data_IF_716950061368
#
_entry.id   IF_716950061368
#
_cell.length_a   1.000
_cell.length_b   1.000
_cell.length_c   1.000
_cell.angle_alpha   90.00
_cell.angle_beta   90.00
_cell.angle_gamma   90.00
#
_symmetry.space_group_name_H-M   'P 1'
#
loop_
_entity.id
_entity.type
_entity.pdbx_description
1 polymer ?
#
# COMPACT_ATOMS: atom_id res chain seq x y z
N UNK A 1 72.76 -16.92 13.61
CA UNK A 1 71.53 -16.27 13.81
C UNK A 1 72.07 -14.72 13.33
N UNK A 2 70.41 -14.61 12.66
CA UNK A 2 71.40 -12.68 11.81
C UNK A 2 70.39 -12.07 13.10
N UNK A 3 71.29 -10.85 12.79
CA UNK A 3 70.90 -9.85 14.03
C UNK A 3 69.56 -8.54 13.30
N UNK A 4 69.32 -7.80 13.80
CA UNK A 4 68.36 -7.30 13.39
C UNK A 4 69.75 -6.24 12.53
N UNK A 5 70.29 -5.61 13.24
CA UNK A 5 71.21 -4.77 12.12
C UNK A 5 72.00 -5.25 10.90
N UNK A 6 72.37 -6.55 11.17
CA UNK A 6 72.65 -7.42 9.65
C UNK A 6 71.19 -7.42 8.85
N UNK A 7 70.23 -7.75 9.38
CA UNK A 7 69.51 -7.90 8.25
C UNK A 7 68.75 -6.75 7.64
N UNK A 8 69.37 -5.22 8.12
CA UNK A 8 68.61 -4.10 7.88
C UNK A 8 70.20 -3.61 6.96
N UNK A 9 71.58 -4.11 7.56
CA UNK A 9 72.47 -3.79 6.67
C UNK A 9 73.17 -4.72 5.19
N UNK A 10 72.64 -5.79 5.45
CA UNK A 10 73.24 -6.71 4.29
C UNK A 10 72.34 -6.50 2.55
N UNK A 11 73.15 -6.36 1.76
CA UNK A 11 73.24 -5.56 0.48
C UNK A 11 73.58 -7.10 -0.64
N UNK A 12 73.89 -8.10 -0.24
CA UNK A 12 74.67 -9.19 -0.63
C UNK A 12 73.57 -9.94 -1.15
N UNK A 13 73.44 -10.14 -2.54
CA UNK A 13 72.05 -11.17 -3.28
C UNK A 13 72.47 -12.35 -2.41
N UNK A 14 71.46 -13.11 -2.38
CA UNK A 14 70.88 -14.59 -2.10
C UNK A 14 70.33 -14.72 -1.16
N UNK A 15 70.42 -15.79 -0.07
CA UNK A 15 69.74 -16.65 0.67
C UNK A 15 70.48 -16.25 2.27
N UNK A 16 69.93 -15.60 3.23
CA UNK A 16 70.83 -15.89 4.16
C UNK A 16 70.21 -16.43 5.31
N UNK A 17 70.82 -17.45 5.95
CA UNK A 17 70.34 -18.35 7.09
C UNK A 17 70.39 -17.50 8.54
N UNK A 18 69.04 -18.26 8.67
CA UNK A 18 68.37 -17.48 10.15
C UNK A 18 68.54 -18.93 10.91
N UNK A 19 67.92 -18.91 11.80
CA UNK A 19 67.09 -19.92 12.61
C UNK A 19 65.97 -21.18 12.44
N UNK A 20 65.78 -22.46 12.92
CA UNK A 20 64.89 -22.91 12.09
C UNK A 20 64.09 -23.00 10.92
N UNK A 21 65.11 -22.96 10.03
CA UNK A 21 64.45 -22.42 8.08
C UNK A 21 63.95 -21.23 7.76
N UNK A 22 64.49 -20.33 8.87
CA UNK A 22 63.98 -19.05 8.59
C UNK A 22 65.12 -18.40 7.42
N UNK A 23 65.07 -17.65 6.40
CA UNK A 23 66.05 -17.22 5.33
C UNK A 23 65.52 -15.92 5.40
N UNK A 24 66.65 -14.59 4.90
CA UNK A 24 66.50 -13.56 4.74
C UNK A 24 67.27 -13.93 2.83
N UNK A 25 65.79 -13.81 2.08
CA UNK A 25 66.51 -13.82 0.51
C UNK A 25 66.39 -12.13 0.19
N UNK A 26 67.52 -11.76 -0.33
CA UNK A 26 68.01 -10.89 -0.61
C UNK A 26 67.84 -10.68 -2.59
N UNK A 27 66.84 -10.07 -3.37
CA UNK A 27 67.14 -10.17 -4.86
C UNK A 27 67.89 -8.82 -5.43
N UNK A 28 67.82 -8.95 -6.69
CA UNK A 28 69.26 -8.07 -7.52
C UNK A 28 69.12 -7.03 -7.26
N UNK A 29 67.72 -6.51 -6.85
CA UNK A 29 67.35 -5.42 -6.99
C UNK A 29 67.39 -4.56 -5.38
N UNK A 30 67.58 -5.22 -4.36
CA UNK A 30 68.11 -5.47 -2.94
C UNK A 30 66.88 -5.16 -2.26
N UNK A 31 65.87 -5.49 -2.60
CA UNK A 31 64.73 -5.91 -1.87
C UNK A 31 64.99 -6.99 -1.25
N UNK A 32 64.54 -6.84 0.15
CA UNK A 32 64.71 -7.97 1.13
C UNK A 32 62.74 -8.74 1.36
N UNK A 33 63.01 -10.28 1.61
CA UNK A 33 61.91 -10.64 2.14
C UNK A 33 62.19 -12.03 3.13
N UNK A 34 61.44 -12.40 3.56
CA UNK A 34 61.59 -13.31 4.71
C UNK A 34 60.84 -14.96 3.69
N UNK A 35 61.92 -15.66 3.85
CA UNK A 35 61.60 -17.51 3.72
C UNK A 35 61.38 -18.57 4.35
N UNK A 36 60.53 -19.59 4.44
CA UNK A 36 60.98 -20.48 5.25
C UNK A 36 61.14 -21.72 4.39
N UNK A 37 62.22 -22.45 4.57
CA UNK A 37 62.58 -23.38 4.20
C UNK A 37 61.71 -24.96 5.30
N UNK A 38 61.22 -25.59 4.46
CA UNK A 38 60.55 -27.05 4.76
C UNK A 38 60.90 -28.09 4.03
N UNK A 39 60.73 -29.10 4.88
CA UNK A 39 60.36 -30.35 4.32
C UNK A 39 59.54 -31.03 4.21
N UNK A 40 58.69 -31.72 3.21
CA UNK A 40 56.95 -32.30 3.52
C UNK A 40 56.75 -33.40 2.35
N UNK A 41 56.99 -34.62 2.79
CA UNK A 41 56.74 -36.11 2.19
C UNK A 41 57.97 -36.00 1.20
N UNK A 42 59.42 -35.76 1.72
CA UNK A 42 60.42 -36.09 1.49
C UNK A 42 60.91 -35.11 0.50
N UNK A 43 60.30 -33.91 -0.01
CA UNK A 43 60.16 -32.76 -0.90
C UNK A 43 60.47 -31.51 -0.14
N UNK A 44 62.01 -31.32 -0.50
CA UNK A 44 62.65 -29.73 0.17
C UNK A 44 61.63 -28.44 -0.73
N UNK A 45 61.18 -27.83 -0.16
CA UNK A 45 60.16 -26.29 -0.15
C UNK A 45 60.37 -25.25 0.41
N UNK A 46 60.00 -24.01 -0.50
CA UNK A 46 60.24 -22.74 0.36
C UNK A 46 58.72 -22.07 0.26
N UNK A 47 58.50 -21.78 1.06
CA UNK A 47 57.54 -20.31 1.98
C UNK A 47 58.11 -19.11 1.81
N UNK A 48 57.05 -18.49 1.05
CA UNK A 48 57.56 -16.74 1.46
C UNK A 48 56.81 -16.43 2.65
N UNK A 49 57.09 -15.40 3.45
CA UNK A 49 56.86 -15.50 4.84
C UNK A 49 56.28 -13.44 5.08
N UNK A 50 56.53 -13.04 3.70
CA UNK A 50 56.23 -11.70 3.45
C UNK A 50 57.58 -10.91 2.97
N UNK A 51 57.48 -9.42 2.59
CA UNK A 51 58.85 -8.62 2.66
C UNK A 51 59.35 -8.10 3.81
N UNK A 52 60.52 -8.12 4.17
CA UNK A 52 61.08 -7.46 5.25
C UNK A 52 61.16 -6.06 5.87
N UNK A 53 60.03 -5.67 6.77
CA UNK A 53 59.65 -4.48 6.86
C UNK A 53 60.28 -4.29 8.42
N UNK A 54 61.34 -2.80 8.44
CA UNK A 54 61.24 -2.22 10.03
C UNK A 54 60.65 -2.54 11.14
N UNK A 55 58.80 -2.02 10.30
CA UNK A 55 57.92 -1.94 11.68
C UNK A 55 57.13 -2.97 11.79
N UNK A 56 56.13 -3.65 10.14
CA UNK A 56 55.50 -4.39 10.16
C UNK A 56 55.62 -5.63 9.40
N UNK A 57 56.65 -6.32 9.44
CA UNK A 57 57.63 -7.78 9.46
C UNK A 57 59.16 -7.65 9.75
N UNK A 58 59.17 -7.28 10.97
CA UNK A 58 60.63 -7.58 11.66
C UNK A 58 61.18 -8.95 11.50
N UNK A 59 62.32 -9.39 12.28
CA UNK A 59 63.21 -10.21 11.82
C UNK A 59 62.16 -11.48 13.05
N UNK A 60 62.33 -10.38 14.20
CA UNK A 60 61.02 -11.14 15.36
C UNK A 60 60.03 -11.53 15.19
N UNK A 61 58.88 -10.63 14.21
CA UNK A 61 58.23 -11.29 13.60
C UNK A 61 58.12 -13.07 12.84
N UNK A 62 59.18 -12.45 11.39
CA UNK A 62 59.50 -13.15 10.78
C UNK A 62 59.66 -14.76 11.25
N UNK A 63 60.80 -14.67 12.83
CA UNK A 63 60.92 -16.11 13.88
C UNK A 63 59.42 -16.20 13.96
N UNK A 64 58.50 -15.51 14.25
CA UNK A 64 56.99 -16.39 15.04
C UNK A 64 56.84 -16.76 13.97
N UNK A 65 56.55 -15.90 12.74
CA UNK A 65 55.76 -17.11 11.16
C UNK A 65 56.48 -18.35 10.85
N UNK A 66 57.72 -18.13 11.11
CA UNK A 66 58.24 -19.61 10.60
C UNK A 66 57.88 -20.39 11.67
N UNK A 67 58.02 -20.11 13.21
CA UNK A 67 57.74 -21.67 13.93
C UNK A 67 56.25 -21.88 13.77
N UNK A 68 55.19 -20.91 13.40
CA UNK A 68 53.89 -21.24 13.00
C UNK A 68 53.80 -21.97 11.89
N UNK A 69 54.77 -22.03 10.81
CA UNK A 69 54.92 -22.44 9.91
C UNK A 69 55.18 -24.00 9.58
N UNK A 70 55.99 -23.89 10.74
CA UNK A 70 56.93 -25.32 11.09
C UNK A 70 55.70 -26.02 11.54
N UNK A 71 54.68 -25.50 12.38
CA UNK A 71 53.95 -26.47 13.32
C UNK A 71 52.95 -27.05 12.58
N UNK A 72 52.55 -26.32 11.16
CA UNK A 72 51.56 -26.77 9.94
C UNK A 72 52.47 -28.03 9.24
N UNK A 73 53.51 -27.60 8.92
CA UNK A 73 54.09 -28.71 8.41
C UNK A 73 54.48 -30.08 9.40
N UNK A 74 54.27 -29.99 10.57
CA UNK A 74 54.64 -31.15 11.52
C UNK A 74 53.27 -31.99 11.42
N UNK A 75 51.99 -30.59 11.11
CA UNK A 75 50.66 -31.26 10.86
C UNK A 75 50.45 -32.41 9.96
N UNK A 76 51.58 -32.40 8.62
CA UNK A 76 51.10 -32.43 7.28
C UNK A 76 50.18 -31.84 6.21
N UNK A 77 50.12 -30.61 6.72
CA UNK A 77 49.83 -29.16 6.01
C UNK A 77 50.28 -28.59 5.24
N UNK A 78 50.17 -28.45 4.11
CA UNK A 78 51.27 -27.52 2.68
C UNK A 78 51.33 -25.80 3.28
N UNK A 79 51.72 -25.42 3.58
CA UNK A 79 51.75 -23.98 4.04
C UNK A 79 50.86 -22.80 2.73
N UNK A 80 50.98 -23.44 1.87
CA UNK A 80 50.32 -22.75 0.61
C UNK A 80 48.59 -22.79 0.86
N UNK A 81 48.26 -23.90 0.67
CA UNK A 81 47.52 -24.98 0.57
C UNK A 81 46.70 -24.50 1.92
N UNK A 82 46.89 -23.69 3.29
CA UNK A 82 46.00 -23.28 4.07
C UNK A 82 46.11 -21.97 4.10
N UNK A 83 46.64 -21.21 3.34
CA UNK A 83 46.57 -19.52 3.17
C UNK A 83 45.61 -19.43 2.31
N UNK A 84 45.44 -20.56 1.12
CA UNK A 84 43.91 -20.30 0.53
C UNK A 84 42.87 -21.02 0.94
N UNK A 85 43.15 -22.07 1.87
CA UNK A 85 41.67 -22.27 2.91
C UNK A 85 41.10 -20.75 3.68
N UNK A 86 42.18 -20.14 4.13
CA UNK A 86 41.85 -19.09 4.89
C UNK A 86 41.15 -17.89 4.30
N UNK A 87 41.75 -17.91 2.79
CA UNK A 87 41.34 -17.15 1.97
C UNK A 87 39.90 -17.12 1.82
N UNK A 88 39.98 -18.44 0.88
CA UNK A 88 38.68 -19.05 0.50
C UNK A 88 37.41 -18.78 1.68
N UNK A 89 37.61 -19.13 3.34
CA UNK A 89 37.03 -19.36 4.02
C UNK A 89 36.35 -17.39 4.27
N UNK A 90 37.47 -16.82 4.35
CA UNK A 90 37.22 -15.18 4.40
C UNK A 90 36.20 -14.87 3.77
N UNK A 91 36.49 -14.89 2.63
CA UNK A 91 35.90 -14.47 0.90
C UNK A 91 34.45 -14.83 1.36
N UNK A 92 33.98 -16.32 1.81
CA UNK A 92 32.94 -17.18 1.79
C UNK A 92 32.18 -16.41 2.99
N UNK A 93 32.84 -16.19 4.07
CA UNK A 93 32.30 -15.47 5.27
C UNK A 93 31.69 -13.66 5.04
N UNK A 94 32.48 -13.25 3.75
CA UNK A 94 32.25 -11.55 3.56
C UNK A 94 30.81 -12.08 2.56
N UNK A 95 31.31 -13.07 1.93
CA UNK A 95 29.62 -12.99 0.85
C UNK A 95 28.40 -13.15 1.66
N UNK A 96 28.33 -14.77 2.44
CA UNK A 96 26.88 -14.48 3.85
C UNK A 96 26.77 -13.53 4.19
N UNK A 97 27.73 -12.75 4.86
CA UNK A 97 27.33 -11.71 5.73
C UNK A 97 26.97 -10.26 4.30
N UNK A 98 27.77 -10.09 3.16
CA UNK A 98 26.88 -9.27 2.27
C UNK A 98 25.31 -9.84 2.27
N UNK A 99 25.37 -10.91 1.65
CA UNK A 99 23.65 -11.51 1.30
C UNK A 99 22.64 -11.59 2.29
N UNK A 100 23.27 -11.61 3.78
CA UNK A 100 22.72 -11.42 5.14
C UNK A 100 22.23 -9.98 5.42
N UNK A 101 23.09 -8.81 5.09
CA UNK A 101 23.08 -7.42 4.85
C UNK A 101 21.62 -7.26 3.70
N UNK A 102 21.96 -7.47 2.61
CA UNK A 102 21.25 -7.28 1.96
C UNK A 102 19.54 -8.05 2.09
N UNK A 103 19.55 -9.32 2.40
CA UNK A 103 18.56 -10.02 3.27
C UNK A 103 17.47 -9.32 4.44
N UNK A 104 18.29 -8.03 4.95
CA UNK A 104 18.02 -7.50 6.07
C UNK A 104 17.46 -6.44 5.44
N UNK A 105 17.84 -5.72 4.40
CA UNK A 105 17.21 -4.60 3.64
C UNK A 105 16.06 -5.00 3.04
N UNK A 106 15.54 -5.87 2.69
CA UNK A 106 14.57 -6.40 1.91
C UNK A 106 13.63 -7.47 2.73
N UNK A 107 13.25 -6.62 3.61
CA UNK A 107 11.63 -7.27 4.70
C UNK A 107 10.78 -6.70 3.88
N UNK A 108 8.99 -7.25 4.46
CA UNK A 108 7.91 -6.88 4.39
C UNK A 108 8.08 -5.38 4.28
N UNK A 109 7.99 -4.44 5.50
CA UNK A 109 7.50 -3.22 4.88
C UNK A 109 8.38 -2.22 3.96
N UNK A 110 9.90 -2.86 3.68
CA UNK A 110 10.59 -2.04 2.80
C UNK A 110 10.14 -2.21 1.80
N UNK A 111 10.05 -3.35 1.06
CA UNK A 111 9.30 -3.94 0.17
C UNK A 111 7.53 -3.16 -0.58
N UNK A 112 6.99 -3.00 1.15
CA UNK A 112 6.03 -2.66 0.91
C UNK A 112 5.58 -1.11 0.60
N UNK A 113 6.64 0.11 1.51
CA UNK A 113 7.03 1.19 1.10
C UNK A 113 7.37 1.39 -0.25
N UNK A 114 7.95 0.82 -0.73
CA UNK A 114 8.84 0.88 -2.06
C UNK A 114 8.18 0.34 -3.29
N UNK A 115 6.86 -0.48 -3.20
CA UNK A 115 5.47 -0.96 -3.89
C UNK A 115 4.65 0.29 -3.74
N UNK A 116 4.44 1.12 -3.03
CA UNK A 116 3.91 2.13 -2.94
C UNK A 116 3.79 3.53 -3.57
N UNK A 117 5.33 3.55 -3.12
CA UNK A 117 6.09 4.89 -4.05
C UNK A 117 5.68 4.77 -5.24
N UNK A 118 6.15 3.41 -6.34
CA UNK A 118 6.33 3.05 -7.63
C UNK A 118 4.82 3.22 -8.18
N UNK A 119 3.69 2.69 -7.34
CA UNK A 119 2.03 3.29 -8.10
C UNK A 119 1.21 4.30 -7.31
N UNK A 120 2.02 4.70 -6.35
CA UNK A 120 1.75 6.78 -6.27
C UNK A 120 1.11 7.25 -7.42
N UNK A 121 2.28 7.31 -8.72
CA UNK A 121 1.54 7.59 -10.25
C UNK A 121 0.13 7.51 -10.11
N UNK A 122 0.23 5.61 -10.18
CA UNK A 122 -0.64 5.48 -10.88
C UNK A 122 -2.38 5.88 -10.11
N UNK A 123 -2.09 5.94 -8.75
CA UNK A 123 -3.94 6.57 -7.51
C UNK A 123 -3.56 7.43 -8.07
N UNK A 124 -5.07 7.97 -8.46
CA UNK A 124 -5.04 9.47 -8.62
C UNK A 124 -5.76 10.25 -7.70
N UNK A 125 -6.02 9.80 -6.69
CA UNK A 125 -6.52 10.17 -5.02
C UNK A 125 -5.67 9.80 -3.78
N UNK A 126 -4.90 10.81 -3.68
CA UNK A 126 -4.19 11.21 -2.36
C UNK A 126 -4.72 10.24 -1.22
N UNK A 127 -5.55 9.74 -0.65
CA UNK A 127 -6.34 10.14 0.29
C UNK A 127 -6.33 8.05 -0.24
N UNK A 128 -6.52 7.36 -1.10
CA UNK A 128 -6.29 6.12 -1.07
C UNK A 128 -4.90 5.47 -0.84
N UNK A 129 -3.85 6.49 -1.30
CA UNK A 129 -2.87 5.98 -1.29
C UNK A 129 -2.54 6.27 0.25
N UNK A 130 -2.76 7.05 1.94
CA UNK A 130 -2.74 6.98 2.96
C UNK A 130 -3.50 6.10 3.16
N UNK A 131 -4.50 5.16 2.92
CA UNK A 131 -5.49 3.95 3.17
C UNK A 131 -4.60 3.13 3.16
N UNK A 132 -3.84 3.05 1.79
CA UNK A 132 -3.01 1.87 1.39
C UNK A 132 -1.67 1.56 2.38
N UNK A 133 -1.27 2.26 2.93
CA UNK A 133 -0.08 2.76 3.38
C UNK A 133 -0.54 2.39 5.22
N UNK A 134 -2.04 3.31 5.69
CA UNK A 134 -2.03 3.06 6.96
C UNK A 134 -2.59 1.87 7.10
N UNK A 135 -3.30 0.81 6.24
CA UNK A 135 -4.11 -0.38 6.90
C UNK A 135 -2.76 -1.23 6.79
N UNK A 136 -1.62 -1.25 5.84
CA UNK A 136 -0.41 -2.47 6.07
C UNK A 136 0.15 -1.85 7.56
N UNK A 137 0.19 -0.84 7.56
CA UNK A 137 0.89 -0.31 8.90
C UNK A 137 0.19 -0.76 10.61
N UNK A 138 -1.51 -0.90 10.40
CA UNK A 138 -2.16 -1.27 11.10
C UNK A 138 -2.13 -2.82 11.04
N UNK A 139 -2.44 -3.66 9.96
CA UNK A 139 -2.88 -5.22 10.37
C UNK A 139 -1.64 -5.97 9.87
N UNK A 140 -0.71 -5.46 8.83
CA UNK A 140 0.36 -6.77 8.43
C UNK A 140 1.51 -6.27 9.22
N UNK A 141 2.25 -4.61 8.91
CA UNK A 141 3.58 -4.66 10.09
C UNK A 141 3.79 -5.11 10.95
N UNK A 142 3.30 -5.39 12.28
CA UNK A 142 3.02 -5.49 13.93
C UNK A 142 3.48 -6.76 13.00
N UNK A 143 3.05 -7.70 12.56
CA UNK A 143 2.94 -8.88 12.23
C UNK A 143 4.49 -9.59 11.48
N UNK A 144 4.47 -9.07 10.77
CA UNK A 144 5.72 -9.79 9.17
C UNK A 144 6.60 -8.16 8.62
N UNK A 145 6.17 -7.04 9.64
CA UNK A 145 6.74 -5.76 8.74
C UNK A 145 8.36 -5.98 8.57
N UNK A 146 8.86 -6.95 10.12
CA UNK A 146 10.38 -6.79 9.83
C UNK A 146 11.21 -7.95 9.37
N UNK A 147 10.32 -8.62 9.18
CA UNK A 147 10.41 -10.17 8.70
C UNK A 147 11.29 -10.20 6.99
N UNK A 148 12.10 -10.93 6.71
CA UNK A 148 12.91 -10.98 5.72
C UNK A 148 11.28 -11.58 4.39
N UNK A 149 11.13 -10.46 3.45
CA UNK A 149 9.66 -11.15 2.63
C UNK A 149 10.37 -12.40 1.79
N UNK A 150 11.36 -12.94 1.79
CA UNK A 150 11.74 -14.45 1.16
C UNK A 150 11.05 -15.24 1.95
N UNK A 151 11.13 -14.81 3.25
CA UNK A 151 10.82 -16.15 4.38
C UNK A 151 9.41 -15.84 5.15
N UNK A 152 8.45 -14.79 4.75
CA UNK A 152 7.10 -14.48 5.28
C UNK A 152 6.56 -16.22 4.56
N UNK A 153 6.11 -16.74 5.19
CA UNK A 153 4.91 -18.08 5.20
C UNK A 153 3.35 -17.90 4.88
N UNK A 154 3.01 -18.68 4.39
CA UNK A 154 0.96 -18.61 4.66
C UNK A 154 0.63 -18.29 5.72
N UNK A 155 1.23 -18.96 7.04
CA UNK A 155 0.66 -19.24 8.64
C UNK A 155 1.16 -17.64 9.03
N UNK A 156 1.75 -16.99 8.50
CA UNK A 156 2.09 -15.12 8.90
C UNK A 156 1.65 -14.40 8.30
N UNK A 157 0.93 -14.62 6.82
CA UNK A 157 -0.38 -13.57 6.31
C UNK A 157 -1.70 -14.17 6.98
N UNK A 158 -1.75 -15.58 7.49
CA UNK A 158 -3.06 -15.61 8.39
C UNK A 158 -2.67 -15.29 9.65
N UNK A 159 -1.76 -15.00 10.26
CA UNK A 159 -1.82 -14.47 11.68
C UNK A 159 -2.23 -13.41 11.25
N UNK A 160 -2.01 -12.27 9.95
CA UNK A 160 -2.18 -10.99 10.16
C UNK A 160 -3.67 -10.93 9.33
N UNK A 161 -4.85 -11.82 8.97
CA UNK A 161 -6.12 -11.66 8.88
C UNK A 161 -6.91 -12.53 9.58
N UNK A 162 -6.41 -13.36 10.73
CA UNK A 162 -7.50 -14.13 11.60
C UNK A 162 -8.07 -13.03 12.30
N UNK A 163 -7.37 -12.17 12.97
CA UNK A 163 -8.01 -10.86 13.68
C UNK A 163 -8.85 -10.44 13.55
N UNK A 164 -8.88 -9.71 11.83
CA UNK A 164 -9.83 -9.21 11.26
C UNK A 164 -11.07 -9.75 10.39
N UNK A 165 -11.01 -11.36 10.41
CA UNK A 165 -11.81 -12.17 9.29
C UNK A 165 -12.79 -11.88 9.12
N UNK A 166 -13.47 -12.21 10.75
CA UNK A 166 -14.73 -12.14 11.00
C UNK A 166 -15.77 -10.95 11.12
N UNK A 167 -14.71 -10.08 11.84
CA UNK A 167 -15.03 -8.76 12.18
C UNK A 167 -15.05 -7.51 10.81
N UNK A 168 -14.36 -8.02 10.48
CA UNK A 168 -13.81 -6.07 9.65
C UNK A 168 -13.42 -7.04 8.12
N UNK A 169 -14.18 -7.93 7.60
CA UNK A 169 -13.90 -8.68 6.35
C UNK A 169 -13.50 -7.96 4.94
N UNK A 170 -14.16 -6.47 4.80
CA UNK A 170 -14.05 -6.16 3.79
C UNK A 170 -12.52 -5.12 3.93
N UNK A 171 -11.81 -4.98 5.30
CA UNK A 171 -10.85 -4.47 5.44
C UNK A 171 -10.10 -5.46 5.34
N UNK A 172 -9.94 -6.73 5.88
CA UNK A 172 -9.11 -8.03 5.83
C UNK A 172 -8.96 -8.56 4.49
N UNK A 173 -9.87 -8.53 3.70
CA UNK A 173 -9.80 -8.43 1.91
C UNK A 173 -9.04 -7.66 1.47
N UNK A 174 -9.46 -6.08 1.89
CA UNK A 174 -8.24 -5.54 1.08
C UNK A 174 -6.84 -5.11 1.61
N UNK A 175 -6.68 -5.86 2.97
CA UNK A 175 -4.91 -6.29 3.51
C UNK A 175 -4.79 -6.88 2.79
N UNK A 176 -5.36 -8.47 2.67
CA UNK A 176 -4.71 -9.44 1.89
C UNK A 176 -4.62 -9.30 0.48
N UNK A 177 -5.53 -8.55 -0.35
CA UNK A 177 -4.84 -7.77 -1.70
C UNK A 177 -3.59 -7.23 -1.63
N UNK A 178 -3.76 -5.94 -0.47
CA UNK A 178 -2.17 -5.47 -0.76
C UNK A 178 -1.18 -6.43 -0.36
N UNK A 179 -1.23 -7.33 0.76
CA UNK A 179 0.41 -7.76 0.59
C UNK A 179 0.01 -8.61 -0.35
N UNK A 180 -0.41 -8.83 -1.20
CA UNK A 180 -0.78 -10.42 -1.99
C UNK A 180 -0.05 -9.40 -3.69
N UNK A 181 -0.30 -8.28 -3.87
CA UNK A 181 0.15 -7.16 -4.57
C UNK A 181 1.80 -7.04 -4.40
N UNK A 182 2.40 -6.83 -2.65
CA UNK A 182 3.88 -6.52 -2.51
C UNK A 182 4.10 -7.56 -2.91
N UNK A 183 4.04 -8.97 -2.26
CA UNK A 183 4.30 -10.11 -2.58
C UNK A 183 4.58 -10.14 -3.97
N UNK A 184 4.02 -10.26 -5.06
CA UNK A 184 4.08 -10.10 -6.68
C UNK A 184 5.13 -9.39 -7.00
N UNK A 185 5.26 -7.99 -5.80
CA UNK A 185 6.56 -7.32 -6.29
C UNK A 185 7.50 -7.40 -6.07
N UNK A 186 7.61 -8.09 -4.59
CA UNK A 186 8.99 -8.78 -4.59
C UNK A 186 9.68 -9.81 -5.29
N UNK A 187 8.42 -10.78 -5.65
CA UNK A 187 8.80 -11.80 -6.87
C UNK A 187 9.06 -11.51 -7.98
N UNK A 188 8.65 -10.58 -8.86
CA UNK A 188 8.88 -9.55 -10.06
C UNK A 188 10.07 -8.88 -9.86
N UNK A 189 10.80 -8.80 -8.29
CA UNK A 189 12.44 -7.80 -8.36
C UNK A 189 13.40 -8.98 -7.89
N UNK A 190 12.71 -9.99 -7.74
CA UNK A 190 13.83 -10.77 -7.66
C UNK A 190 14.57 -11.28 -6.10
N UNK A 191 13.24 -10.95 -5.17
CA UNK A 191 13.50 -10.57 -3.93
C UNK A 191 12.94 -12.15 -3.07
N UNK A 192 11.98 -12.74 -3.84
CA UNK A 192 11.64 -13.28 -3.31
C UNK A 192 10.97 -14.84 -4.50
N UNK A 193 11.77 -15.91 -4.18
CA UNK A 193 11.72 -17.13 -5.04
C UNK A 193 10.56 -17.98 -4.57
N UNK A 194 9.85 -17.59 -3.52
CA UNK A 194 8.60 -18.72 -3.18
C UNK A 194 7.42 -18.26 -3.34
N UNK A 195 6.61 -19.32 -3.96
CA UNK A 195 5.35 -18.73 -4.36
C UNK A 195 4.58 -17.51 -3.14
N UNK A 196 3.68 -16.45 -3.66
CA UNK A 196 3.01 -15.90 -2.86
C UNK A 196 1.81 -16.01 -2.05
N UNK A 197 2.45 -16.08 -0.78
CA UNK A 197 1.61 -16.64 0.37
C UNK A 197 0.59 -15.88 0.71
N UNK A 198 0.16 -14.66 0.03
CA UNK A 198 -1.20 -13.88 0.15
C UNK A 198 -2.10 -14.50 -0.68
N UNK A 199 -1.78 -15.35 -1.85
CA UNK A 199 -2.57 -15.45 -3.04
C UNK A 199 -3.76 -16.10 -2.45
N UNK A 200 -4.98 -15.41 -2.61
CA UNK A 200 -6.21 -15.68 -2.94
C UNK A 200 -6.70 -17.27 -3.71
N UNK A 201 -6.30 -17.57 -4.58
CA UNK A 201 -7.27 -18.35 -5.53
C UNK A 201 -6.25 -19.73 -5.53
N UNK A 202 -6.77 -20.98 -4.83
CA UNK A 202 -6.34 -21.97 -4.47
C UNK A 202 -5.16 -22.21 -3.61
N UNK A 203 -5.12 -21.05 -2.59
CA UNK A 203 -4.15 -20.81 -1.36
C UNK A 203 -5.25 -20.36 -0.55
N UNK A 204 -5.16 -18.97 -0.44
CA UNK A 204 -6.04 -18.44 0.60
C UNK A 204 -7.53 -18.72 1.11
N UNK A 205 -8.13 -19.19 -0.42
CA UNK A 205 -9.68 -19.46 -0.59
C UNK A 205 -9.82 -21.13 0.12
N UNK A 206 -8.88 -21.57 0.80
CA UNK A 206 -8.92 -22.91 1.52
C UNK A 206 -9.33 -22.73 2.79
N UNK A 207 -8.49 -21.78 3.10
CA UNK A 207 -8.95 -21.39 5.44
C UNK A 207 -9.71 -20.13 5.07
N UNK A 208 -9.99 -19.09 4.16
CA UNK A 208 -11.61 -18.00 4.57
C UNK A 208 -12.39 -18.53 3.57
N UNK A 209 -13.63 -18.31 3.98
CA UNK A 209 -15.11 -18.23 3.38
C UNK A 209 -14.91 -16.81 2.15
N UNK A 210 -15.33 -16.60 0.95
CA UNK A 210 -14.90 -15.68 0.71
C UNK A 210 -15.78 -14.45 1.20
N UNK A 211 -15.21 -13.36 0.46
CA UNK A 211 -15.65 -11.88 1.59
C UNK A 211 -17.31 -11.81 1.30
N UNK A 212 -17.47 -12.35 0.44
CA UNK A 212 -19.09 -11.87 0.00
C UNK A 212 -19.93 -12.76 0.79
N UNK A 213 -19.95 -14.27 1.04
CA UNK A 213 -20.37 -14.83 1.55
C UNK A 213 -20.28 -14.90 3.28
N UNK A 214 -19.10 -14.67 3.90
CA UNK A 214 -18.79 -14.03 5.04
C UNK A 214 -20.21 -12.89 5.10
N UNK A 215 -19.83 -11.64 4.25
CA UNK A 215 -20.54 -10.64 4.69
C UNK A 215 -22.42 -10.79 4.80
N UNK A 216 -22.24 -11.54 3.70
CA UNK A 216 -24.29 -12.78 3.52
C UNK A 216 -24.57 -13.23 4.41
N UNK A 217 -23.67 -13.87 5.23
CA UNK A 217 -24.32 -14.55 6.13
C UNK A 217 -24.33 -13.40 7.68
N UNK A 218 -23.35 -13.21 7.84
CA UNK A 218 -23.34 -11.62 8.80
C UNK A 218 -24.18 -11.04 8.92
N UNK A 219 -24.83 -10.52 7.77
CA UNK A 219 -26.30 -9.90 7.65
C UNK A 219 -27.37 -10.54 7.81
N UNK A 220 -27.56 -11.70 7.30
CA UNK A 220 -28.65 -12.98 7.76
C UNK A 220 -28.71 -12.59 9.20
N UNK A 221 -27.57 -13.30 10.09
CA UNK A 221 -27.37 -13.33 11.32
C UNK A 221 -27.85 -12.19 12.07
N UNK A 222 -27.82 -11.04 11.76
CA UNK A 222 -27.84 -9.52 12.70
C UNK A 222 -29.44 -9.38 12.06
N UNK A 223 -30.03 -10.03 10.99
CA UNK A 223 -31.43 -9.66 10.81
C UNK A 223 -31.81 -8.70 9.71
N UNK A 224 -30.59 -8.32 9.27
CA UNK A 224 -30.47 -7.30 7.78
C UNK A 224 -31.12 -8.48 6.28
N UNK A 225 -31.69 -7.37 5.92
CA UNK A 225 -32.42 -8.43 4.00
C UNK A 225 -31.01 -8.04 3.20
N UNK A 226 -29.60 -7.33 4.04
CA UNK A 226 -28.82 -7.13 2.57
C UNK A 226 -28.64 -5.91 2.17
N UNK A 227 -29.66 -5.44 2.58
CA UNK A 227 -29.66 -4.02 1.78
C UNK A 227 -28.45 -2.74 2.16
N UNK A 228 -28.11 -1.67 1.84
CA UNK A 228 -27.54 -0.90 2.80
C UNK A 228 -28.86 0.06 3.59
N UNK A 229 -28.02 0.58 4.81
CA UNK A 229 -29.31 1.09 5.40
C UNK A 229 -29.29 2.20 4.79
N UNK A 230 -31.16 2.27 4.50
CA UNK A 230 -31.79 3.16 3.57
C UNK A 230 -32.86 3.70 4.35
N UNK A 231 -33.24 4.79 4.47
CA UNK A 231 -34.75 4.84 4.89
C UNK A 231 -35.62 4.22 3.59
N UNK A 232 -36.88 3.86 4.25
CA UNK A 232 -37.58 3.05 3.36
C UNK A 232 -38.66 4.48 2.48
N UNK A 233 -39.00 4.10 1.53
CA UNK A 233 -39.36 5.67 0.87
C UNK A 233 -40.51 6.52 1.12
N UNK A 234 -41.39 5.69 1.73
CA UNK A 234 -42.65 5.70 2.36
C UNK A 234 -42.60 6.78 3.52
N UNK A 235 -41.59 6.66 4.11
CA UNK A 235 -40.75 7.42 5.16
C UNK A 235 -40.35 8.82 4.86
N UNK A 236 -40.09 8.92 3.88
CA UNK A 236 -39.45 10.11 3.04
C UNK A 236 -39.82 11.57 3.34
N UNK A 237 -41.32 11.16 2.88
CA UNK A 237 -41.92 12.86 3.20
C UNK A 237 -41.63 13.23 4.32
N UNK A 238 -42.54 12.37 5.41
CA UNK A 238 -42.25 12.91 6.77
C UNK A 238 -40.47 12.89 7.51
N UNK A 239 -39.92 11.87 6.85
CA UNK A 239 -38.37 12.27 7.50
C UNK A 239 -38.00 13.96 6.93
N UNK A 240 -38.29 14.28 5.40
CA UNK A 240 -37.95 15.76 4.91
C UNK A 240 -38.66 17.11 5.71
N UNK A 241 -39.58 16.48 6.26
CA UNK A 241 -40.22 17.83 6.97
C UNK A 241 -39.89 17.89 8.60
N UNK A 242 -39.21 16.77 9.17
CA UNK A 242 -38.75 16.74 10.26
C UNK A 242 -36.91 17.31 9.72
N UNK A 243 -36.44 17.09 8.83
CA UNK A 243 -34.99 17.74 8.67
C UNK A 243 -35.00 19.43 8.46
N UNK A 244 -36.19 19.74 7.74
CA UNK A 244 -36.54 21.09 7.75
C UNK A 244 -36.71 21.90 9.05
N UNK A 245 -37.12 21.08 10.14
CA UNK A 245 -36.83 21.69 11.35
C UNK A 245 -35.37 22.19 12.55
N UNK A 246 -34.01 21.10 11.46
CA UNK A 246 -32.64 21.24 11.46
C UNK A 246 -32.34 22.50 11.15
N UNK A 247 -31.76 23.24 11.95
CA UNK A 247 -30.73 24.27 11.47
C UNK A 247 -29.36 23.67 10.89
N UNK A 248 -28.69 24.65 10.12
CA UNK A 248 -27.04 24.88 9.35
C UNK A 248 -27.04 23.91 7.97
N UNK A 249 -25.94 24.11 7.41
CA UNK A 249 -25.59 24.19 6.34
C UNK A 249 -25.70 22.16 5.70
N UNK A 250 -25.25 21.69 7.16
CA UNK A 250 -25.46 20.49 6.98
C UNK A 250 -27.00 19.53 6.82
N UNK A 251 -28.02 20.39 7.14
CA UNK A 251 -29.54 20.36 6.96
C UNK A 251 -29.95 20.64 5.86
N UNK A 252 -29.32 21.81 4.57
CA UNK A 252 -29.14 21.97 4.12
C UNK A 252 -28.58 21.32 2.94
N UNK A 253 -27.52 21.10 3.34
CA UNK A 253 -26.68 19.82 2.60
C UNK A 253 -27.66 18.46 2.04
N UNK A 254 -28.19 18.02 3.06
CA UNK A 254 -28.74 16.28 3.17
C UNK A 254 -30.07 16.83 2.34
N UNK A 255 -30.51 17.91 2.51
CA UNK A 255 -31.86 17.80 1.95
C UNK A 255 -31.79 18.19 0.37
N UNK A 256 -30.56 19.10 0.23
CA UNK A 256 -30.43 19.05 -1.51
C UNK A 256 -29.44 17.55 -1.97
N UNK A 257 -28.63 16.70 -1.13
CA UNK A 257 -28.83 15.22 -1.57
C UNK A 257 -29.58 14.64 -1.64
N UNK A 258 -30.70 14.55 -0.93
CA UNK A 258 -32.14 13.74 -1.02
C UNK A 258 -32.51 14.13 -2.20
N UNK A 259 -33.07 15.75 -2.44
CA UNK A 259 -33.43 16.13 -3.80
C UNK A 259 -33.34 15.83 -5.20
N UNK A 260 -31.59 15.49 -5.39
CA UNK A 260 -30.40 15.57 -5.72
C UNK A 260 -30.01 14.40 -6.42
N UNK A 261 -30.67 12.85 -5.48
CA UNK A 261 -30.00 11.59 -5.44
C UNK A 261 -28.38 11.64 -5.78
N UNK A 262 -27.50 12.75 -5.47
CA UNK A 262 -26.24 12.99 -5.69
C UNK A 262 -25.32 12.10 -4.77
N UNK A 263 -24.28 11.86 -4.97
CA UNK A 263 -23.21 11.20 -4.07
C UNK A 263 -22.67 12.41 -2.88
N UNK A 264 -22.31 11.83 -1.97
CA UNK A 264 -22.06 13.02 -0.77
C UNK A 264 -20.76 13.72 -1.30
N UNK A 265 -19.92 13.29 -1.81
CA UNK A 265 -18.70 13.31 -2.16
C UNK A 265 -19.35 14.67 -3.32
N UNK A 266 -19.64 14.78 -4.33
CA UNK A 266 -20.29 15.72 -5.36
C UNK A 266 -20.86 16.84 -4.48
N UNK A 267 -21.92 16.34 -4.26
CA UNK A 267 -22.53 17.59 -3.26
C UNK A 267 -21.67 18.31 -1.96
N UNK A 268 -20.59 17.77 -1.43
CA UNK A 268 -19.93 18.47 -0.38
C UNK A 268 -19.28 19.67 -1.03
N UNK A 269 -18.63 19.26 -2.34
CA UNK A 269 -17.49 19.95 -3.33
C UNK A 269 -18.21 21.14 -4.49
N UNK A 270 -20.19 21.11 -4.39
CA UNK A 270 -20.61 22.15 -5.07
C UNK A 270 -20.48 22.90 -5.10
N UNK A 271 -19.76 23.96 -6.45
CA UNK A 271 -19.53 25.22 -6.21
C UNK A 271 -20.79 26.07 -6.58
N UNK A 272 -20.80 27.38 -6.86
CA UNK A 272 -22.08 28.08 -7.18
C UNK A 272 -21.75 28.33 -8.97
N UNK A 273 -20.35 28.38 -9.29
CA UNK A 273 -19.75 28.49 -10.64
C UNK A 273 -20.62 27.18 -11.56
N UNK A 274 -20.61 26.67 -10.97
CA UNK A 274 -21.32 24.68 -11.32
C UNK A 274 -22.86 24.92 -11.20
N UNK A 275 -23.39 25.64 -10.97
CA UNK A 275 -25.15 26.00 -11.00
C UNK A 275 -25.68 26.61 -11.80
N UNK A 276 -26.29 26.68 -12.88
CA UNK A 276 -27.00 27.27 -14.01
C UNK A 276 -28.71 26.95 -13.38
N UNK A 277 -29.09 28.02 -12.19
CA UNK A 277 -30.74 27.79 -12.04
C UNK A 277 -31.11 28.75 -13.53
N UNK A 278 -31.02 28.70 -14.13
CA UNK A 278 -32.10 29.23 -15.21
C UNK A 278 -32.34 27.96 -15.99
N UNK A 279 -31.32 27.18 -16.57
CA UNK A 279 -31.21 26.14 -17.08
C UNK A 279 -31.67 25.03 -16.16
N UNK A 280 -31.41 25.17 -14.81
CA UNK A 280 -31.96 23.80 -13.50
C UNK A 280 -31.03 22.99 -13.84
N UNK A 281 -30.05 23.13 -13.62
CA UNK A 281 -28.82 22.32 -14.56
C UNK A 281 -27.78 22.31 -13.16
N UNK A 282 -27.12 21.64 -12.89
CA UNK A 282 -26.23 21.66 -11.99
C UNK A 282 -24.54 20.46 -12.72
N UNK A 283 -23.49 21.08 -12.99
CA UNK A 283 -22.33 20.37 -13.65
C UNK A 283 -21.65 19.95 -12.80
N UNK A 284 -21.75 18.54 -12.40
CA UNK A 284 -20.54 18.27 -11.25
C UNK A 284 -19.32 17.76 -11.99
N UNK A 285 -17.93 18.86 -11.99
CA UNK A 285 -16.77 18.26 -12.93
C UNK A 285 -16.13 16.63 -12.95
N UNK A 286 -15.60 16.14 -13.80
CA UNK A 286 -14.89 14.96 -13.94
C UNK A 286 -13.96 14.79 -12.71
N UNK A 287 -13.15 15.44 -12.03
CA UNK A 287 -12.68 15.82 -10.96
C UNK A 287 -13.37 15.03 -9.56
N UNK A 288 -14.84 15.40 -9.47
CA UNK A 288 -15.55 14.92 -8.42
C UNK A 288 -16.33 13.69 -8.65
N UNK A 289 -16.10 13.25 -9.78
CA UNK A 289 -17.17 12.27 -10.63
C UNK A 289 -15.92 10.58 -10.81
N UNK A 290 -16.87 9.57 -9.94
CA UNK A 290 -16.04 8.11 -10.02
C UNK A 290 -16.19 7.44 -11.13
N UNK A 291 -16.36 8.08 -12.63
CA UNK A 291 -16.70 7.74 -13.93
C UNK A 291 -15.38 8.47 -14.38
N UNK A 292 -14.80 9.22 -14.03
CA UNK A 292 -13.99 10.40 -14.47
C UNK A 292 -14.63 11.40 -15.65
N UNK A 293 -15.86 11.74 -15.53
CA UNK A 293 -16.36 12.32 -16.63
C UNK A 293 -17.38 13.24 -16.07
N UNK A 294 -17.37 14.22 -16.75
CA UNK A 294 -18.76 15.86 -16.47
C UNK A 294 -19.70 15.12 -16.22
N UNK A 295 -20.93 15.46 -15.28
CA UNK A 295 -22.03 15.06 -15.36
C UNK A 295 -22.98 15.65 -14.75
N UNK A 296 -24.13 16.44 -15.58
CA UNK A 296 -24.93 17.11 -15.58
C UNK A 296 -26.22 16.35 -14.38
N UNK A 297 -26.28 17.48 -13.58
CA UNK A 297 -27.58 17.00 -12.79
C UNK A 297 -28.71 17.59 -12.99
N UNK A 298 -29.92 17.39 -13.61
CA UNK A 298 -31.11 17.96 -13.51
C UNK A 298 -31.68 18.59 -12.31
N UNK A 299 -31.78 19.42 -11.41
CA UNK A 299 -32.69 20.01 -10.19
C UNK A 299 -34.10 20.63 -11.03
N UNK A 300 -34.97 19.84 -10.01
CA UNK A 300 -36.11 20.06 -9.25
C UNK A 300 -36.31 21.33 -9.11
N UNK A 301 -37.78 21.73 -9.53
CA UNK A 301 -38.18 23.37 -9.03
C UNK A 301 -37.63 23.79 -7.04
N UNK A 302 -38.02 22.29 -6.20
CA UNK A 302 -37.64 22.23 -4.95
C UNK A 302 -36.17 22.70 -4.70
N UNK A 303 -35.27 22.19 -5.87
CA UNK A 303 -33.76 22.36 -5.75
C UNK A 303 -33.43 23.58 -6.08
N UNK A 304 -34.17 24.56 -7.03
CA UNK A 304 -33.78 25.33 -7.27
C UNK A 304 -34.31 26.33 -6.09
N UNK A 305 -35.83 26.14 -5.63
CA UNK A 305 -35.59 27.44 -4.67
C UNK A 305 -34.97 27.03 -3.32
N UNK A 306 -34.66 25.90 -2.68
CA UNK A 306 -33.58 25.82 -1.84
C UNK A 306 -32.45 26.83 -2.15
N UNK A 307 -32.03 26.43 -3.39
CA UNK A 307 -30.39 27.10 -3.90
C UNK A 307 -30.62 28.56 -3.93
N UNK A 308 -31.65 28.93 -3.88
CA UNK A 308 -32.07 30.74 -4.38
C UNK A 308 -32.17 31.17 -2.98
N UNK A 309 -32.54 30.57 -1.84
CA UNK A 309 -32.85 30.73 -0.65
C UNK A 309 -31.67 30.52 -0.20
N UNK A 310 -30.15 30.23 -0.21
CA UNK A 310 -29.03 29.75 -0.09
C UNK A 310 -27.95 31.56 0.23
N UNK A 311 -27.78 31.81 1.14
CA UNK A 311 -26.47 32.82 1.23
C UNK A 311 -25.59 32.30 0.14
N UNK A 312 -24.94 32.82 -0.75
CA UNK A 312 -24.11 33.30 -1.41
C UNK A 312 -22.19 33.42 -0.66
N UNK A 313 -22.01 32.77 0.28
CA UNK A 313 -20.81 33.01 1.43
C UNK A 313 -19.63 32.17 0.30
N UNK A 314 -18.75 32.60 -0.25
CA UNK A 314 -17.35 32.10 -1.09
C UNK A 314 -17.76 31.41 -2.24
N UNK A 315 -17.24 30.48 -3.17
CA UNK A 315 -17.14 29.54 -3.79
C UNK A 315 -18.13 28.48 -3.42
N UNK A 316 -18.33 27.61 -2.17
CA UNK A 316 -19.03 26.46 -2.55
C UNK A 316 -20.55 26.88 -2.16
N UNK A 317 -21.22 26.02 -2.60
CA UNK A 317 -22.52 26.10 -2.60
C UNK A 317 -23.18 25.70 -0.82
N UNK A 318 -22.29 24.45 -0.20
CA UNK A 318 -22.34 24.44 1.11
C UNK A 318 -20.93 24.44 1.81
N UNK A 319 -20.42 25.19 2.64
CA UNK A 319 -19.17 26.23 3.05
C UNK A 319 -19.01 25.18 4.04
N UNK A 320 -17.68 24.62 4.72
CA UNK A 320 -17.21 24.23 6.12
C UNK A 320 -17.54 25.20 7.25
N UNK A 321 -17.11 24.85 8.35
CA UNK A 321 -16.63 25.84 9.32
C UNK A 321 -15.56 26.62 9.09
N UNK A 322 -14.39 26.01 8.44
CA UNK A 322 -13.31 27.40 7.77
C UNK A 322 -13.77 27.89 6.29
N UNK A 323 -13.25 29.47 6.39
CA UNK A 323 -13.56 29.94 5.24
C UNK A 323 -12.90 29.28 4.25
N UNK A 324 -13.78 29.56 2.76
CA UNK A 324 -12.70 28.62 1.94
C UNK A 324 -12.60 27.10 1.58
N UNK A 325 -13.46 26.42 2.53
CA UNK A 325 -13.10 25.40 2.90
C UNK A 325 -14.61 24.71 2.68
N UNK A 326 -15.29 23.38 2.08
CA UNK A 326 -16.19 22.44 1.80
C UNK A 326 -16.78 22.01 3.50
N UNK A 327 -17.85 22.00 3.39
CA UNK A 327 -18.83 21.11 4.63
C UNK A 327 -17.84 19.54 4.25
N UNK A 328 -17.74 19.37 5.93
CA UNK A 328 -17.05 18.39 6.60
C UNK A 328 -17.66 17.13 5.81
N UNK A 329 -16.47 16.14 5.69
CA UNK A 329 -16.83 14.24 5.37
C UNK A 329 -18.24 14.10 6.16
N UNK A 330 -18.11 14.18 7.57
CA UNK A 330 -18.92 13.73 8.04
C UNK A 330 -20.34 14.66 8.45
N UNK A 331 -20.50 16.26 7.99
CA UNK A 331 -21.32 16.87 8.46
C UNK A 331 -22.84 16.45 8.14
N UNK A 332 -23.20 15.94 7.51
CA UNK A 332 -24.35 15.48 7.14
C UNK A 332 -24.90 14.02 7.80
N UNK A 333 -23.86 12.96 8.13
CA UNK A 333 -23.85 11.86 8.41
C UNK A 333 -24.19 12.34 10.44
N UNK A 334 -23.42 13.00 10.76
CA UNK A 334 -23.09 13.65 12.05
C UNK A 334 -24.48 14.46 12.00
N UNK A 335 -25.03 15.18 11.76
CA UNK A 335 -26.51 15.30 11.27
C UNK A 335 -27.63 14.12 11.78
N UNK A 336 -27.59 13.27 10.75
CA UNK A 336 -28.51 12.06 11.28
C UNK A 336 -28.57 11.40 12.61
N UNK A 337 -27.48 11.10 12.88
CA UNK A 337 -27.13 10.75 14.22
C UNK A 337 -27.72 11.65 15.13
N UNK A 338 -27.25 13.56 15.15
CA UNK A 338 -28.32 13.85 16.26
C UNK A 338 -29.90 14.09 16.34
N UNK A 339 -30.16 13.60 14.52
CA UNK A 339 -31.45 13.66 14.72
C UNK A 339 -32.22 12.04 15.02
N UNK A 340 -31.14 11.02 16.17
CA UNK A 340 -31.31 10.17 16.02
C UNK A 340 -31.32 8.63 14.85
N UNK A 341 -31.00 9.19 14.25
CA UNK A 341 -31.01 8.39 12.84
C UNK A 341 -29.59 7.84 12.63
N UNK A 342 -29.94 6.59 13.50
CA UNK A 342 -28.46 6.00 13.24
C UNK A 342 -28.53 4.82 12.55
N UNK A 343 -30.01 4.29 12.18
CA UNK A 343 -30.37 3.05 10.89
C UNK A 343 -30.33 3.54 9.99
N UNK A 344 -30.26 4.42 9.29
CA UNK A 344 -29.86 4.96 7.87
C UNK A 344 -28.52 5.75 7.59
N UNK A 345 -28.14 6.03 6.83
CA UNK A 345 -26.94 6.83 6.02
C UNK A 345 -27.34 7.77 5.22
N UNK A 346 -26.29 8.72 4.72
CA UNK A 346 -26.39 9.88 3.93
C UNK A 346 -26.34 8.92 2.14
N UNK A 347 -25.79 7.81 1.90
CA UNK A 347 -25.47 6.97 1.06
C UNK A 347 -26.85 6.09 0.48
N UNK A 348 -27.34 6.15 1.74
CA UNK A 348 -29.22 5.00 1.47
C UNK A 348 -29.98 6.12 0.86
N UNK A 349 -30.16 7.27 1.10
CA UNK A 349 -31.36 8.24 0.30
C UNK A 349 -31.02 7.84 -1.47
N UNK A 350 -29.80 7.17 -1.80
CA UNK A 350 -30.08 6.84 -3.63
C UNK A 350 -30.33 5.41 -3.52
N UNK A 351 -30.38 4.56 -2.32
CA UNK A 351 -31.69 3.50 -2.33
C UNK A 351 -33.12 4.01 -2.37
N UNK A 352 -33.29 4.89 -1.70
CA UNK A 352 -34.67 5.50 -1.10
C UNK A 352 -35.37 5.95 -2.46
N UNK A 353 -34.30 6.91 -3.44
CA UNK A 353 -34.74 7.22 -4.57
C UNK A 353 -34.77 6.13 -5.72
N UNK A 354 -33.98 5.05 -5.72
CA UNK A 354 -34.00 4.37 -6.58
C UNK A 354 -35.67 3.22 -6.39
N UNK A 355 -35.54 2.71 -4.93
CA UNK A 355 -36.69 1.78 -4.77
C UNK A 355 -38.35 2.80 -5.05
N UNK A 356 -38.46 3.94 -4.85
CA UNK A 356 -39.87 5.00 -5.00
C UNK A 356 -39.60 4.90 -6.93
N UNK A 357 -38.82 5.06 -7.11
CA UNK A 357 -38.79 5.18 -8.85
C UNK A 357 -39.08 3.60 -9.36
N UNK A 358 -39.01 2.87 -8.98
CA UNK A 358 -38.78 1.53 -9.58
C UNK A 358 -40.49 0.81 -8.78
N UNK A 359 -40.64 0.96 -7.87
CA UNK A 359 -41.82 0.59 -6.98
C UNK A 359 -42.82 1.64 -7.38
N UNK A 360 -42.86 2.61 -7.29
CA UNK A 360 -44.33 3.35 -7.20
C UNK A 360 -44.19 4.24 -8.57
N UNK A 361 -43.86 4.52 -9.69
CA UNK A 361 -43.60 4.98 -10.88
C UNK A 361 -43.40 4.77 -11.84
N UNK A 362 -43.94 4.42 -13.28
CA UNK A 362 -43.74 4.10 -14.31
C UNK A 362 -42.37 4.57 -15.06
N UNK A 363 -41.76 5.26 -14.54
CA UNK A 363 -40.38 5.77 -15.34
C UNK A 363 -39.57 4.82 -15.08
N UNK A 364 -38.76 4.69 -16.55
CA UNK A 364 -37.74 3.77 -17.16
C UNK A 364 -36.80 3.75 -16.05
N UNK A 365 -36.22 2.22 -15.43
CA UNK A 365 -35.36 2.42 -14.69
C UNK A 365 -34.56 2.66 -14.61
N UNK A 366 -34.18 2.43 -16.06
CA UNK A 366 -32.49 2.91 -16.58
C UNK A 366 -32.32 4.29 -16.01
N UNK A 367 -33.33 5.52 -16.61
CA UNK A 367 -33.59 6.35 -15.98
C UNK A 367 -33.34 6.64 -14.83
N UNK A 368 -33.37 6.17 -13.77
CA UNK A 368 -33.15 6.15 -12.26
C UNK A 368 -31.62 5.92 -12.60
N UNK A 369 -30.75 4.87 -12.99
CA UNK A 369 -29.28 4.47 -13.26
C UNK A 369 -28.63 5.66 -13.44
N UNK A 370 -29.12 6.18 -14.75
CA UNK A 370 -28.50 7.63 -15.20
C UNK A 370 -28.39 8.83 -13.89
N UNK A 371 -29.82 8.78 -13.64
CA UNK A 371 -30.32 9.76 -12.62
C UNK A 371 -29.03 10.15 -11.25
N UNK A 372 -28.44 8.54 -10.73
CA UNK A 372 -28.03 8.12 -10.23
C UNK A 372 -26.20 8.42 -10.47
N UNK A 373 -25.86 8.42 -11.77
CA UNK A 373 -24.41 8.59 -12.74
C UNK A 373 -23.86 7.29 -12.41
N UNK A 374 -24.77 5.97 -12.25
CA UNK A 374 -24.36 4.75 -12.36
C UNK A 374 -24.00 4.23 -14.00
N UNK A 375 -22.91 3.96 -13.87
CA UNK A 375 -22.35 2.62 -15.17
C UNK A 375 -22.98 1.86 -15.29
N UNK A 376 -24.15 2.14 -16.96
CA UNK A 376 -24.89 0.95 -16.94
C UNK A 376 -23.56 -0.30 -17.12
N UNK A 377 -24.36 -1.70 -16.59
CA UNK A 377 -23.02 -2.94 -16.50
C UNK A 377 -22.89 -3.66 -18.10
N UNK A 378 -23.73 -3.36 -18.86
CA UNK A 378 -23.46 -3.84 -19.86
C UNK A 378 -23.13 -3.66 -20.71
N UNK A 379 -22.19 -4.62 -21.82
CA UNK A 379 -21.67 -3.81 -23.29
C UNK A 379 -22.74 -2.90 -24.51
N UNK A 380 -23.55 -3.99 -24.34
CA UNK A 380 -24.76 -3.94 -25.25
C UNK A 380 -25.50 -2.34 -24.80
N UNK A 381 -25.71 -1.93 -23.58
CA UNK A 381 -26.44 -0.50 -22.96
C UNK A 381 -25.95 0.21 -23.27
N UNK A 382 -24.32 0.30 -22.92
CA UNK A 382 -23.78 1.06 -23.69
C UNK A 382 -23.00 1.39 -24.94
N UNK A 383 -23.44 0.82 -25.73
CA UNK A 383 -23.73 1.05 -27.32
C UNK A 383 -24.64 1.64 -27.74
N UNK A 384 -25.67 1.36 -27.15
CA UNK A 384 -26.28 2.22 -27.22
C UNK A 384 -27.52 3.58 -26.59
N UNK A 385 -26.67 4.35 -25.85
CA UNK A 385 -26.87 5.21 -24.64
C UNK A 385 -25.48 6.42 -25.30
N UNK A 386 -26.29 6.82 -26.02
CA UNK A 386 -25.36 8.28 -26.95
C UNK A 386 -25.78 9.51 -26.36
N UNK A 387 -26.70 9.47 -25.27
CA UNK A 387 -27.10 10.74 -24.81
C UNK A 387 -27.25 10.92 -23.57
N UNK A 388 -27.49 11.20 -22.76
CA UNK A 388 -27.25 11.64 -21.15
C UNK A 388 -28.73 11.27 -20.86
N UNK A 389 -29.65 11.53 -21.49
CA UNK A 389 -31.16 11.30 -21.09
C UNK A 389 -31.77 12.96 -20.69
N UNK A 390 -31.07 13.92 -20.60
CA UNK A 390 -31.11 14.74 -19.66
C UNK A 390 -32.66 15.47 -19.44
N UNK A 391 -33.73 15.89 -20.97
CA UNK A 391 -34.68 16.55 -20.69
C UNK A 391 -35.83 15.33 -19.97
N UNK A 392 -35.60 14.12 -20.18
CA UNK A 392 -36.50 13.24 -19.46
C UNK A 392 -36.06 13.08 -17.81
N UNK A 393 -34.66 13.35 -18.01
CA UNK A 393 -34.39 13.41 -16.24
C UNK A 393 -35.04 15.07 -15.61
N UNK A 394 -35.36 15.64 -16.53
CA UNK A 394 -36.36 16.93 -15.63
C UNK A 394 -37.52 16.33 -15.39
N UNK A 395 -38.27 15.69 -15.75
CA UNK A 395 -39.37 15.22 -15.49
C UNK A 395 -39.25 14.24 -13.86
N UNK A 396 -38.82 13.65 -13.72
CA UNK A 396 -37.96 11.92 -13.13
C UNK A 396 -37.61 13.30 -12.11
N UNK A 397 -36.92 14.03 -12.05
CA UNK A 397 -36.45 14.77 -10.41
C UNK A 397 -37.17 15.51 -10.27
N UNK A 398 -38.22 16.15 -10.88
CA UNK A 398 -39.62 17.16 -10.56
C UNK A 398 -40.37 16.13 -10.00
N UNK A 399 -40.77 15.06 -10.19
CA UNK A 399 -41.72 13.99 -9.44
C UNK A 399 -41.20 13.95 -8.81
N UNK A 400 -39.97 13.04 -8.35
CA UNK A 400 -39.19 13.12 -7.12
C UNK A 400 -39.08 14.13 -6.24
N UNK A 401 -38.98 15.43 -6.30
CA UNK A 401 -38.90 16.40 -5.51
C UNK A 401 -40.26 16.68 -5.20
N UNK A 402 -41.28 16.68 -6.03
CA UNK A 402 -42.86 16.52 -5.15
C UNK A 402 -42.74 15.75 -4.21
N UNK A 403 -42.76 14.11 -4.78
CA UNK A 403 -43.15 13.52 -3.42
C UNK A 403 -42.32 13.51 -1.99
N UNK A 404 -40.96 13.82 -2.23
CA UNK A 404 -39.84 13.96 -1.44
C UNK A 404 -40.60 14.99 -0.38
N UNK A 405 -41.21 15.91 -0.94
CA UNK A 405 -41.74 17.10 0.28
C UNK A 405 -42.95 17.22 0.44
N UNK A 406 -43.66 15.82 -0.12
CA UNK A 406 -45.33 15.32 0.34
C UNK A 406 -45.77 15.93 -0.05
N UNK A 407 -45.48 16.41 -1.63
CA UNK A 407 -47.03 16.84 -2.33
C UNK A 407 -47.39 15.13 -3.13
N UNK A 408 -48.91 15.74 -3.66
CA UNK A 408 -49.28 14.71 -4.10
C UNK A 408 -48.60 14.51 -5.85
N UNK A 409 -48.50 13.24 -5.93
CA UNK A 409 -47.76 13.07 -7.69
C UNK A 409 -49.02 12.56 -8.07
N UNK A 410 -49.49 12.66 -8.82
CA UNK A 410 -50.67 12.13 -9.69
C UNK A 410 -50.20 11.29 -10.48
#
# INVERSE_FOLDING_TARGET
MLTALEVENTKKIGRHADSNGLYLEVDKQGNKRWVFRYQLNNHRRWCGLGSYDKKANTLAMARTAAMETKLLVRQGIHPADHKVAIRNQAEATNLQQKNTREQIQDTFATCALEWIGRKEAEWGNPKHRLQVKRTLEVYAFPAIGNMPIAEVSVDDVKRCLDVIWGDKTETASRVRQRMESVFSYAIASGRREKQNPAQWKGLLSNFYGSPQKVKRNARIASGSDGHFAALPYKQLPSFVLELGTQQGIAALALKFTILTAARTGSVRFAKWEQIDLEKRIWTVPAAHMKSKKEFRVALSSHCCTLLSELPRVGAYVFPGGKIGEPLSTGGMLSLLKRMGRKDITVHGFRSTFRDYIGEETGFDYRLAEFALAHVLSSSTEKAYARGDLLEKRFELMEHWGQYAMGGVTE
#
